data_IF_311261899652
#
_entry.id   IF_311261899652
#
_cell.length_a   1.000
_cell.length_b   1.000
_cell.length_c   1.000
_cell.angle_alpha   90.00
_cell.angle_beta   90.00
_cell.angle_gamma   90.00
#
_symmetry.space_group_name_H-M   'P 1'
#
loop_
_entity.id
_entity.type
_entity.pdbx_description
1 polymer ?
#
# COMPACT_ATOMS: atom_id res chain seq x y z
N UNK A 1 -0.33 -23.63 -12.61
CA UNK A 1 -1.66 -23.24 -11.79
C UNK A 1 -0.67 -21.70 -11.52
N UNK A 2 -1.64 -20.68 -11.89
CA UNK A 2 -0.76 -19.33 -11.75
C UNK A 2 -1.52 -18.54 -10.78
N UNK A 3 -0.97 -18.91 -9.77
CA UNK A 3 -0.98 -17.99 -8.70
C UNK A 3 -1.50 -16.51 -9.05
N UNK A 4 -2.96 -15.67 -8.57
CA UNK A 4 -2.62 -14.54 -9.38
C UNK A 4 -1.89 -13.56 -7.74
N UNK A 5 -0.60 -13.22 -8.41
CA UNK A 5 0.01 -12.64 -7.48
C UNK A 5 -0.89 -11.70 -6.19
N UNK A 6 -1.74 -11.22 -6.37
CA UNK A 6 -2.19 -10.64 -5.05
C UNK A 6 -2.84 -11.15 -3.82
N UNK A 7 -2.81 -12.64 -3.60
CA UNK A 7 -2.90 -13.65 -3.23
C UNK A 7 -1.76 -13.62 -2.02
N UNK A 8 -0.37 -13.77 -2.38
CA UNK A 8 0.76 -13.64 -1.89
C UNK A 8 0.68 -12.38 -1.09
N UNK A 9 0.51 -11.25 -1.38
CA UNK A 9 0.86 -9.87 -0.90
C UNK A 9 -0.01 -10.12 0.92
N UNK A 10 -1.64 -10.26 0.14
CA UNK A 10 -2.53 -10.85 1.65
C UNK A 10 -1.44 -11.52 2.76
N UNK A 11 -0.99 -12.79 1.72
CA UNK A 11 -0.64 -13.94 2.58
C UNK A 11 0.75 -13.29 3.72
N UNK A 12 1.32 -12.56 3.05
CA UNK A 12 2.82 -12.24 3.72
C UNK A 12 2.39 -11.23 4.91
N UNK A 13 1.54 -9.86 4.20
CA UNK A 13 1.19 -9.05 5.27
C UNK A 13 0.39 -10.04 6.64
N UNK A 14 -0.66 -10.45 6.00
CA UNK A 14 -1.09 -11.71 7.29
C UNK A 14 0.05 -12.24 8.35
N UNK A 15 0.86 -12.27 7.60
CA UNK A 15 1.98 -13.53 8.95
C UNK A 15 2.72 -12.12 9.36
N UNK A 16 3.20 -11.13 8.31
CA UNK A 16 4.11 -9.92 9.40
C UNK A 16 3.35 -9.36 10.43
N UNK A 17 1.91 -9.19 10.09
CA UNK A 17 1.42 -8.69 10.86
C UNK A 17 0.95 -9.53 12.06
N UNK A 18 0.81 -11.04 12.26
CA UNK A 18 0.47 -11.66 13.47
C UNK A 18 1.57 -12.16 14.18
N UNK A 19 2.86 -12.00 13.33
CA UNK A 19 4.15 -12.16 13.69
C UNK A 19 4.73 -10.76 14.33
N UNK A 20 4.10 -9.75 13.92
CA UNK A 20 4.83 -8.49 14.28
C UNK A 20 5.79 -8.25 13.69
N UNK A 21 6.31 -8.92 12.24
CA UNK A 21 7.63 -9.32 11.69
C UNK A 21 7.84 -7.47 11.01
N UNK A 22 8.62 -6.97 11.45
CA UNK A 22 9.06 -5.31 10.37
C UNK A 22 10.14 -5.29 9.76
N UNK A 23 10.71 -6.50 9.78
CA UNK A 23 12.00 -6.93 8.88
C UNK A 23 12.30 -6.20 6.95
N UNK A 24 10.65 -6.26 6.38
CA UNK A 24 10.37 -5.94 5.27
C UNK A 24 9.31 -4.55 4.96
N UNK A 25 9.65 -4.26 3.77
CA UNK A 25 8.66 -3.78 3.16
C UNK A 25 7.44 -4.39 2.03
N UNK A 26 6.26 -4.56 2.05
CA UNK A 26 5.48 -4.48 1.10
C UNK A 26 4.93 -4.19 0.23
N UNK A 27 5.29 -4.64 -1.11
CA UNK A 27 4.56 -3.54 -1.93
C UNK A 27 3.85 -4.85 -3.16
N UNK A 28 2.22 -4.62 -3.33
CA UNK A 28 1.40 -4.47 -4.84
C UNK A 28 1.66 -3.38 -5.51
N UNK A 29 2.13 -3.95 -6.57
CA UNK A 29 2.59 -3.02 -8.00
C UNK A 29 0.82 -4.51 -9.08
N UNK A 30 0.60 -2.94 -10.21
CA UNK A 30 -0.60 -3.11 -11.16
C UNK A 30 0.23 -3.31 -12.42
N UNK A 31 0.46 -3.91 -13.34
CA UNK A 31 1.08 -4.25 -14.65
C UNK A 31 0.44 -3.71 -15.26
N UNK A 32 0.80 -3.47 -16.72
CA UNK A 32 0.07 -3.05 -17.81
C UNK A 32 -1.13 -4.17 -18.77
N UNK A 33 -0.34 -5.23 -18.19
CA UNK A 33 -1.87 -6.18 -18.54
C UNK A 33 -2.89 -6.27 -17.39
N UNK A 34 -3.01 -5.66 -16.64
CA UNK A 34 -4.09 -5.90 -15.03
C UNK A 34 -3.34 -6.50 -14.22
N UNK A 35 -2.82 -7.84 -14.19
CA UNK A 35 -2.26 -8.28 -13.60
C UNK A 35 -1.09 -7.80 -12.13
N UNK A 36 -1.37 -8.93 -10.94
CA UNK A 36 -0.61 -7.45 -9.86
C UNK A 36 0.57 -8.10 -9.96
N UNK A 37 1.61 -7.60 -8.87
CA UNK A 37 2.51 -8.11 -8.86
C UNK A 37 3.08 -7.92 -7.56
N UNK A 38 3.43 -8.67 -6.50
CA UNK A 38 4.27 -8.90 -5.15
C UNK A 38 5.59 -8.54 -5.40
N UNK A 39 5.84 -7.24 -4.41
CA UNK A 39 7.49 -7.63 -4.15
C UNK A 39 7.52 -6.84 -2.48
N UNK A 40 8.88 -7.54 -2.16
CA UNK A 40 9.35 -7.47 -0.96
C UNK A 40 10.60 -6.48 -0.60
N UNK A 41 11.23 -6.04 0.30
CA UNK A 41 12.50 -5.39 0.30
C UNK A 41 12.74 -5.27 1.80
N UNK A 42 14.17 -5.30 2.01
CA UNK A 42 14.47 -5.14 3.61
C UNK A 42 13.42 -4.12 3.89
N UNK A 43 13.56 -3.61 5.27
CA UNK A 43 13.13 -2.22 5.63
C UNK A 43 14.13 -1.31 5.89
N UNK A 44 15.73 -1.77 5.96
CA UNK A 44 17.04 -1.01 5.95
C UNK A 44 17.37 -0.48 4.74
N UNK A 45 16.37 -0.64 3.88
CA UNK A 45 17.00 -0.22 1.83
C UNK A 45 16.08 0.77 1.80
N UNK A 46 16.14 1.52 0.66
CA UNK A 46 15.29 2.50 0.66
C UNK A 46 14.47 1.63 -0.65
N UNK A 47 13.18 2.46 -0.38
CA UNK A 47 11.73 2.51 -1.43
C UNK A 47 12.12 2.10 -2.96
N UNK A 48 12.47 0.75 -3.06
CA UNK A 48 12.48 0.69 -4.91
C UNK A 48 10.96 1.44 -5.41
N UNK A 49 11.12 2.38 -6.67
CA UNK A 49 10.69 2.99 -7.41
C UNK A 49 10.94 1.99 -8.76
N UNK A 50 9.70 1.26 -9.19
CA UNK A 50 9.68 0.11 -10.35
C UNK A 50 9.42 0.94 -11.58
N UNK A 51 10.20 0.83 -12.73
CA UNK A 51 9.71 1.49 -14.02
C UNK A 51 10.12 0.82 -14.93
N UNK A 52 8.89 0.71 -16.44
CA UNK A 52 8.99 -0.21 -17.33
C UNK A 52 10.67 0.41 -18.16
N UNK A 53 10.58 -0.20 -19.08
CA UNK A 53 12.03 -0.24 -19.99
C UNK A 53 11.98 1.36 -20.64
N UNK A 54 10.05 1.56 -20.85
CA UNK A 54 10.92 3.53 -21.68
C UNK A 54 10.61 4.18 -20.35
N UNK A 55 10.47 3.85 -19.14
CA UNK A 55 10.34 4.59 -18.00
C UNK A 55 9.19 5.48 -17.14
N UNK A 56 8.41 4.56 -17.91
CA UNK A 56 6.93 4.69 -17.73
C UNK A 56 7.22 4.31 -15.97
N UNK A 57 6.74 4.54 -14.64
CA UNK A 57 6.52 4.12 -13.13
C UNK A 57 5.43 2.82 -13.37
N UNK A 58 5.39 2.24 -12.83
CA UNK A 58 4.56 0.78 -12.49
C UNK A 58 4.09 1.32 -11.40
N UNK A 59 2.79 1.09 -11.71
CA UNK A 59 1.51 1.77 -10.39
C UNK A 59 1.56 0.85 -9.46
N UNK A 60 1.89 1.24 -8.46
CA UNK A 60 2.27 1.11 -7.11
C UNK A 60 0.49 1.50 -6.00
N UNK A 61 0.27 0.00 -6.57
CA UNK A 61 -2.24 0.18 -5.73
C UNK A 61 -1.66 -0.07 -4.76
N UNK A 62 -0.44 -0.63 -3.70
CA UNK A 62 -0.39 -0.54 -1.95
C UNK A 62 0.91 -0.65 -1.74
N UNK A 63 0.75 -0.25 -0.53
CA UNK A 63 2.35 -0.49 0.45
C UNK A 63 2.17 -0.75 1.85
N UNK A 64 2.57 -1.98 2.24
CA UNK A 64 3.15 -2.01 4.13
C UNK A 64 4.36 -1.50 4.61
N UNK A 65 4.74 -0.89 4.88
CA UNK A 65 5.58 -0.19 5.52
C UNK A 65 5.88 -1.15 7.22
N UNK A 66 7.02 -1.16 8.02
CA UNK A 66 6.94 -1.33 9.53
C UNK A 66 5.99 -1.06 10.08
N UNK A 67 5.91 0.32 9.99
CA UNK A 67 4.93 1.22 11.12
C UNK A 67 3.55 0.86 11.07
N UNK A 68 3.02 0.51 9.49
CA UNK A 68 1.65 0.01 9.63
C UNK A 68 1.19 -1.43 9.94
N UNK A 69 2.67 -2.42 10.09
CA UNK A 69 2.37 -3.54 10.32
C UNK A 69 2.02 -3.53 12.06
N UNK A 70 3.30 -2.65 12.94
CA UNK A 70 3.30 -2.53 14.01
C UNK A 70 1.64 -2.19 14.54
N UNK A 71 1.26 -1.30 13.51
CA UNK A 71 -0.37 -0.47 14.19
C UNK A 71 -1.75 -2.02 13.86
N UNK A 72 -1.03 -2.43 12.95
CA UNK A 72 -2.46 -3.47 12.41
C UNK A 72 -1.86 -4.71 13.53
N UNK A 73 -1.08 -4.74 13.91
CA UNK A 73 -0.87 -6.04 14.62
C UNK A 73 -1.12 -5.41 16.17
N UNK A 74 -1.08 -4.46 16.78
CA UNK A 74 -1.72 -3.97 18.06
C UNK A 74 -3.08 -3.71 17.57
N UNK A 75 -3.69 -3.35 16.87
CA UNK A 75 -5.32 -3.24 16.87
C UNK A 75 -6.25 -4.63 16.80
N UNK A 76 -5.45 -5.51 16.02
CA UNK A 76 -5.81 -6.82 16.34
C UNK A 76 -6.22 -7.47 17.28
N UNK A 77 -5.79 -6.95 18.37
CA UNK A 77 -5.96 -7.87 19.68
C UNK A 77 -5.48 -9.07 19.97
N UNK A 78 -5.08 -9.90 19.25
CA UNK A 78 -4.14 -11.18 19.53
C UNK A 78 -5.08 -12.24 20.12
N UNK A 79 -6.50 -12.29 20.00
CA UNK A 79 -7.32 -13.37 19.91
C UNK A 79 -7.97 -14.40 19.16
N UNK A 80 -9.17 -14.74 18.90
CA UNK A 80 -9.51 -16.25 17.89
C UNK A 80 -10.02 -14.83 16.84
N UNK A 81 -10.05 -13.44 16.67
CA UNK A 81 -10.78 -12.52 15.83
C UNK A 81 -9.66 -11.90 15.22
N UNK A 82 -8.65 -12.12 15.69
CA UNK A 82 -7.27 -11.47 14.99
C UNK A 82 -6.75 -11.52 13.63
N UNK A 83 -6.95 -13.01 13.01
CA UNK A 83 -7.01 -13.20 11.98
C UNK A 83 -8.24 -13.06 11.29
N UNK A 84 -9.02 -12.67 11.07
CA UNK A 84 -10.55 -12.37 10.41
C UNK A 84 -10.41 -10.72 10.64
N UNK A 85 -10.23 -10.13 11.65
CA UNK A 85 -9.71 -8.77 11.73
C UNK A 85 -8.92 -8.16 10.93
N UNK A 86 -7.62 -9.15 10.25
CA UNK A 86 -6.81 -8.68 9.56
C UNK A 86 -6.91 -8.37 8.61
N UNK A 87 -7.12 -9.99 7.74
CA UNK A 87 -8.05 -10.07 6.16
C UNK A 87 -9.11 -9.21 6.21
N UNK A 88 -10.02 -8.44 6.79
CA UNK A 88 -10.78 -7.36 6.59
C UNK A 88 -10.20 -6.08 6.38
N UNK A 89 -9.22 -6.15 7.56
CA UNK A 89 -8.73 -4.33 7.08
C UNK A 89 -7.32 -4.42 5.96
N UNK A 90 -7.17 -5.55 5.31
CA UNK A 90 -5.87 -5.54 4.49
C UNK A 90 -6.73 -5.00 3.23
N UNK A 91 -7.92 -5.96 3.09
CA UNK A 91 -8.92 -5.73 2.22
C UNK A 91 -9.05 -4.45 1.40
N UNK A 92 -9.81 -4.29 3.01
CA UNK A 92 -10.05 -2.25 2.55
C UNK A 92 -8.90 -1.46 2.85
N UNK A 93 -7.67 -1.86 3.12
CA UNK A 93 -6.89 -0.77 3.01
C UNK A 93 -6.29 -0.93 1.30
N UNK A 94 -6.19 -2.31 0.99
CA UNK A 94 -5.52 -2.55 -0.80
C UNK A 94 -6.96 -1.76 -1.57
N UNK A 95 -8.31 -1.82 -1.33
CA UNK A 95 -8.91 -1.50 -2.15
C UNK A 95 -9.14 0.15 -1.92
N UNK A 96 -8.39 0.99 -0.98
CA UNK A 96 -8.43 2.22 -0.46
C UNK A 96 -7.21 2.63 -1.24
N UNK A 97 -6.01 2.59 -0.74
CA UNK A 97 -5.04 2.10 -1.49
C UNK A 97 -5.26 2.40 -3.28
N UNK A 98 -5.50 1.47 -3.74
CA UNK A 98 -6.52 1.35 -5.32
C UNK A 98 -6.96 2.83 -5.82
N UNK A 99 -8.04 2.51 -5.07
CA UNK A 99 -8.41 4.05 -5.39
C UNK A 99 -7.76 5.57 -5.34
N UNK A 100 -7.12 5.38 -4.58
CA UNK A 100 -6.03 6.62 -4.54
C UNK A 100 -4.80 6.14 -5.69
N UNK A 101 -4.65 5.21 -5.87
CA UNK A 101 -3.34 4.85 -6.94
C UNK A 101 -4.23 5.51 -8.61
N UNK A 102 -5.16 5.22 -8.48
CA UNK A 102 -6.47 5.18 -10.31
C UNK A 102 -6.43 6.80 -10.07
N UNK A 103 -6.31 7.27 -9.00
CA UNK A 103 -6.89 8.78 -8.96
C UNK A 103 -5.13 9.86 -9.52
N UNK A 104 -4.26 9.07 -8.87
CA UNK A 104 -2.80 9.40 -9.18
C UNK A 104 -2.47 9.68 -10.44
N UNK A 105 -2.13 7.75 -10.70
CA UNK A 105 -2.19 7.35 -12.17
C UNK A 105 -2.86 7.85 -13.36
N UNK A 106 -4.21 7.98 -13.17
CA UNK A 106 -5.03 8.76 -14.29
C UNK A 106 -4.75 10.03 -14.27
N UNK A 107 -4.32 10.84 -13.78
CA UNK A 107 -3.89 12.22 -14.05
C UNK A 107 -1.93 12.14 -14.71
N UNK A 108 -1.75 11.96 -15.41
CA UNK A 108 -0.38 11.94 -16.19
C UNK A 108 -0.65 13.45 -16.49
N UNK A 109 -1.38 14.45 -16.13
CA UNK A 109 -0.70 15.62 -16.35
C UNK A 109 -1.20 16.98 -14.86
N UNK A 110 -1.80 16.61 -14.43
CA UNK A 110 -2.06 17.68 -13.52
C UNK A 110 -1.75 17.56 -12.16
N UNK A 111 -0.86 18.15 -11.38
CA UNK A 111 -0.34 17.97 -9.64
C UNK A 111 -1.69 18.19 -9.20
N UNK A 112 -2.53 17.10 -8.42
CA UNK A 112 -3.32 17.22 -7.39
C UNK A 112 -2.84 17.75 -6.01
N UNK A 113 -3.82 18.67 -5.68
CA UNK A 113 -3.50 19.36 -4.34
C UNK A 113 -3.80 17.91 -3.45
N UNK A 114 -3.27 18.21 -1.63
CA UNK A 114 -3.21 17.56 -0.53
C UNK A 114 -5.28 17.59 -0.31
N UNK A 115 -5.25 18.58 -0.62
CA UNK A 115 -6.92 18.72 -0.10
C UNK A 115 -7.70 18.88 -1.03
N UNK A 116 -7.44 18.21 -2.52
CA UNK A 116 -8.47 17.57 -3.33
C UNK A 116 -8.86 16.25 -3.04
N UNK A 117 -7.23 15.25 -2.69
CA UNK A 117 -7.53 13.97 -2.33
C UNK A 117 -8.23 13.90 -1.29
N UNK A 118 -8.08 14.43 -0.06
CA UNK A 118 -8.55 14.34 1.34
C UNK A 118 -10.53 14.85 1.16
N UNK A 119 -10.87 16.12 0.82
CA UNK A 119 -12.16 15.72 -0.03
C UNK A 119 -13.49 14.84 -0.64
N UNK A 120 -12.33 14.39 -1.23
CA UNK A 120 -12.78 12.75 -1.96
C UNK A 120 -12.97 11.91 -1.20
N UNK A 121 -12.32 11.55 0.09
CA UNK A 121 -12.40 10.55 0.78
C UNK A 121 -13.43 10.45 2.06
N UNK A 122 -14.51 9.40 1.86
CA UNK A 122 -15.44 9.27 3.01
C UNK A 122 -14.86 7.71 3.48
N UNK A 123 -14.55 7.56 4.50
CA UNK A 123 -13.97 6.66 5.33
C UNK A 123 -14.19 6.26 7.02
N UNK A 124 -15.17 5.75 8.06
CA UNK A 124 -15.43 6.13 8.79
C UNK A 124 -14.50 4.92 10.12
N UNK A 125 -12.87 4.87 9.60
CA UNK A 125 -12.68 3.40 10.50
C UNK A 125 -11.04 3.54 10.19
N UNK A 126 -10.84 4.66 9.74
CA UNK A 126 -9.59 5.05 9.65
C UNK A 126 -9.75 6.60 10.54
N UNK A 127 -8.22 6.82 11.44
CA UNK A 127 -7.69 7.96 11.61
C UNK A 127 -7.22 8.88 10.82
N UNK A 128 -7.91 10.05 10.80
CA UNK A 128 -7.10 10.73 10.13
C UNK A 128 -5.46 11.02 9.46
N UNK A 129 -4.84 10.66 11.19
CA UNK A 129 -3.56 10.70 11.30
C UNK A 129 -3.08 9.58 10.61
N UNK A 130 -3.58 8.27 10.17
CA UNK A 130 -2.93 7.04 9.48
C UNK A 130 -3.52 7.00 7.82
N UNK A 131 -4.52 7.89 7.67
CA UNK A 131 -4.36 8.62 5.73
C UNK A 131 -3.32 9.42 5.94
N UNK A 132 -3.28 10.26 6.88
CA UNK A 132 -2.45 11.69 6.22
C UNK A 132 -0.24 11.02 6.06
N UNK A 133 -0.12 9.73 7.11
CA UNK A 133 0.82 9.12 6.98
C UNK A 133 1.55 8.52 6.06
N UNK A 134 0.32 7.87 5.38
CA UNK A 134 0.13 7.39 3.77
C UNK A 134 -0.04 7.68 2.75
N UNK A 135 -0.45 9.14 2.94
CA UNK A 135 -0.54 9.99 1.93
C UNK A 135 1.08 10.36 1.76
N UNK A 136 1.76 11.24 3.11
CA UNK A 136 2.71 12.01 3.01
C UNK A 136 4.24 10.85 2.58
N UNK A 137 3.93 9.50 3.37
CA UNK A 137 4.76 7.93 2.16
C UNK A 137 4.52 8.72 0.40
N UNK A 138 3.40 8.53 -0.17
CA UNK A 138 3.40 8.86 -1.66
C UNK A 138 3.34 9.93 -2.25
N UNK A 139 3.63 10.91 -0.90
CA UNK A 139 4.23 12.62 -1.88
C UNK A 139 5.78 12.40 -1.48
N UNK A 140 6.21 12.05 -0.70
CA UNK A 140 7.65 12.07 -0.73
C UNK A 140 8.49 11.11 -2.17
N UNK A 141 7.65 9.65 -2.09
CA UNK A 141 7.44 8.96 -3.51
C UNK A 141 7.48 9.60 -4.61
N UNK A 142 5.91 10.56 -4.85
CA UNK A 142 6.58 11.23 -6.07
C UNK A 142 7.10 12.33 -6.68
N UNK A 143 7.48 13.33 -5.48
CA UNK A 143 8.86 14.10 -5.55
C UNK A 143 10.17 13.67 -5.79
N UNK A 144 10.66 11.87 -5.56
CA UNK A 144 11.48 11.74 -6.00
C UNK A 144 11.53 11.13 -7.63
N UNK A 145 10.15 11.40 -8.10
CA UNK A 145 9.99 11.19 -9.71
C UNK A 145 10.14 12.57 -10.77
N UNK A 146 10.36 13.61 -9.83
CA UNK A 146 10.90 15.19 -10.53
C UNK A 146 11.87 15.25 -10.67
N UNK A 147 13.13 14.68 -10.23
CA UNK A 147 14.20 15.07 -10.05
C UNK A 147 14.99 14.12 -11.63
#
# INVERSE_FOLDING_TARGET
MELKDGTLFYKECTKAIIECDTSKHHFLYELSDGSRKYISFPASNNTPTLSYSNGTPIKCICSMAPKTIIDFHYKSGNDDLTLPWIKRALRDMVTHAKSIADIVYSNHHESLTVDDMLSRIKYPNFSIESIEKNQTYMRKLFQSFKG
#
